data_IF_340310808270
#
_entry.id   IF_340310808270
#
_cell.length_a   1.000
_cell.length_b   1.000
_cell.length_c   1.000
_cell.angle_alpha   90.00
_cell.angle_beta   90.00
_cell.angle_gamma   90.00
#
_symmetry.space_group_name_H-M   'P 1'
#
loop_
_entity.id
_entity.type
_entity.pdbx_description
1 polymer ?
#
# COMPACT_ATOMS: atom_id res chain seq x y z
N UNK A 1 -5.69 -14.57 7.84
CA UNK A 1 -7.09 -14.19 8.84
C UNK A 1 -8.08 -14.76 8.23
N UNK A 2 -9.20 -15.11 8.96
CA UNK A 2 -10.13 -15.93 8.35
C UNK A 2 -10.83 -14.56 8.01
N UNK A 3 -10.78 -13.80 7.55
CA UNK A 3 -11.72 -12.62 6.32
C UNK A 3 -10.48 -12.23 5.49
N UNK A 4 -9.48 -13.05 5.17
CA UNK A 4 -7.82 -12.41 4.23
C UNK A 4 -8.79 -11.86 3.11
N UNK A 5 -9.59 -12.40 2.20
CA UNK A 5 -9.93 -11.98 0.52
C UNK A 5 -10.79 -10.98 0.74
N UNK A 6 -11.44 -10.58 1.95
CA UNK A 6 -12.25 -9.34 2.17
C UNK A 6 -11.18 -8.34 2.74
N UNK A 7 -10.73 -8.73 3.91
CA UNK A 7 -9.36 -7.51 3.67
C UNK A 7 -8.32 -7.16 2.47
N UNK A 8 -8.05 -7.89 1.53
CA UNK A 8 -7.39 -7.89 0.16
C UNK A 8 -8.51 -6.62 -0.10
N UNK A 9 -9.76 -7.18 -0.82
CA UNK A 9 -10.84 -6.68 -1.56
C UNK A 9 -11.18 -5.25 -1.31
N UNK A 10 -10.46 -4.58 0.34
CA UNK A 10 -11.45 -3.25 1.12
C UNK A 10 -9.87 -2.89 0.82
N UNK A 11 -8.50 -3.26 0.95
CA UNK A 11 -7.66 -2.72 0.66
C UNK A 11 -7.40 -2.15 -0.77
N UNK A 12 -7.63 -2.95 -1.82
CA UNK A 12 -7.89 -2.50 -3.18
C UNK A 12 -8.85 -1.54 -3.41
N UNK A 13 -9.82 -1.51 -2.81
CA UNK A 13 -11.08 -0.74 -2.93
C UNK A 13 -10.46 0.67 -2.43
N UNK A 14 -9.76 0.65 -1.72
CA UNK A 14 -9.61 2.21 -0.84
C UNK A 14 -8.06 2.51 -1.10
N UNK A 15 -7.22 1.66 -1.87
CA UNK A 15 -5.74 2.01 -2.28
C UNK A 15 -6.21 2.61 -4.14
N UNK A 16 -7.66 2.48 -4.73
CA UNK A 16 -8.06 2.39 -6.47
C UNK A 16 -7.78 3.56 -6.74
N UNK A 17 -7.46 5.02 -6.33
CA UNK A 17 -7.22 6.33 -6.41
C UNK A 17 -5.73 7.23 -6.11
N UNK A 18 -4.99 5.89 -5.81
CA UNK A 18 -3.73 6.20 -5.33
C UNK A 18 -2.74 5.94 -6.26
N UNK A 19 -1.38 5.91 -6.24
CA UNK A 19 -0.44 5.27 -7.10
C UNK A 19 0.20 3.93 -5.83
N UNK A 20 0.12 4.59 -5.04
CA UNK A 20 0.26 4.17 -3.91
C UNK A 20 -0.07 4.66 -2.46
N UNK A 21 0.11 3.68 -1.96
CA UNK A 21 -0.85 4.09 -0.19
C UNK A 21 -0.33 2.68 0.72
N UNK A 22 -0.47 2.79 2.11
CA UNK A 22 -0.36 1.55 2.68
C UNK A 22 -1.71 1.78 3.82
N UNK A 23 -2.73 0.84 3.49
CA UNK A 23 -3.61 0.43 4.18
C UNK A 23 -3.84 -0.11 5.57
N UNK A 24 -4.02 0.30 6.55
CA UNK A 24 -3.71 -0.25 7.71
C UNK A 24 -5.69 -1.03 7.93
N UNK A 25 -5.63 -2.49 8.48
CA UNK A 25 -6.94 -3.41 8.74
C UNK A 25 -6.57 -4.07 9.99
N UNK A 26 -7.79 -4.00 10.56
CA UNK A 26 -8.39 -4.79 11.72
C UNK A 26 -9.10 -5.54 11.71
N UNK A 27 -9.14 -7.04 11.65
CA UNK A 27 -9.84 -7.89 11.94
C UNK A 27 -10.22 -8.53 13.48
N UNK A 28 -11.36 -7.80 14.19
CA UNK A 28 -11.89 -8.36 15.20
C UNK A 28 -13.23 -8.74 15.17
N UNK A 29 -13.53 -9.77 15.76
CA UNK A 29 -14.73 -10.43 15.98
C UNK A 29 -15.14 -11.25 14.75
N UNK A 30 -14.56 -11.47 14.07
CA UNK A 30 -14.75 -11.78 12.37
C UNK A 30 -15.54 -10.33 12.02
N UNK A 31 -15.01 -9.22 12.02
CA UNK A 31 -15.25 -7.93 11.31
C UNK A 31 -14.38 -7.45 10.77
N UNK A 32 -14.18 -6.72 9.98
CA UNK A 32 -12.83 -6.33 9.34
C UNK A 32 -13.21 -4.20 9.11
N UNK A 33 -12.19 -3.74 10.22
CA UNK A 33 -12.18 -2.63 10.34
C UNK A 33 -11.11 -1.60 9.68
N UNK A 34 -11.35 -0.72 8.95
CA UNK A 34 -10.46 0.62 8.47
C UNK A 34 -9.81 1.11 9.57
N UNK A 35 -8.14 1.69 9.81
CA UNK A 35 -7.49 1.71 10.69
C UNK A 35 -7.21 3.45 9.99
N UNK A 36 -5.92 3.26 9.25
CA UNK A 36 -5.47 4.21 8.59
C UNK A 36 -5.55 4.19 6.87
N UNK A 37 -5.10 5.29 6.10
CA UNK A 37 -4.00 5.45 5.04
C UNK A 37 -3.09 6.26 5.06
N UNK A 38 -1.81 5.92 4.81
CA UNK A 38 -0.92 6.31 5.22
C UNK A 38 -0.14 6.52 3.64
N UNK A 39 -0.02 7.55 3.44
CA UNK A 39 0.94 8.38 2.10
C UNK A 39 1.95 8.01 2.18
N UNK A 40 2.78 8.28 3.23
CA UNK A 40 3.86 8.76 3.26
C UNK A 40 4.63 7.84 4.29
N UNK A 41 5.31 6.51 4.72
CA UNK A 41 5.23 5.48 5.53
C UNK A 41 6.61 5.76 5.56
N UNK A 42 7.54 5.93 7.30
CA UNK A 42 8.59 6.14 7.17
C UNK A 42 8.86 7.73 6.81
N UNK A 43 8.03 8.62 6.81
CA UNK A 43 7.90 9.69 5.97
C UNK A 43 8.63 10.23 4.79
N UNK A 44 8.64 8.84 4.16
CA UNK A 44 9.28 8.34 2.62
C UNK A 44 10.89 8.28 2.48
N UNK A 45 11.77 7.31 4.04
CA UNK A 45 12.64 7.31 4.07
C UNK A 45 12.92 6.19 4.59
N UNK A 46 11.60 4.74 4.70
CA UNK A 46 12.04 3.35 4.57
C UNK A 46 12.89 3.10 3.40
N UNK A 47 13.27 2.50 4.12
CA UNK A 47 13.97 1.23 3.12
C UNK A 47 13.91 -0.17 3.12
N UNK A 48 13.61 -0.77 2.19
CA UNK A 48 13.31 -2.83 2.22
C UNK A 48 14.84 -3.06 2.48
N UNK A 49 14.97 -4.15 2.86
CA UNK A 49 16.35 -4.92 3.00
C UNK A 49 15.48 -6.23 3.14
N UNK A 50 16.34 -6.98 1.69
CA UNK A 50 17.46 -6.73 1.41
C UNK A 50 17.04 -5.27 0.05
N UNK A 51 18.15 -4.31 -0.43
CA UNK A 51 18.11 -2.96 -1.15
C UNK A 51 17.13 -3.58 -2.69
N UNK A 52 17.29 -5.42 -2.80
CA UNK A 52 16.34 -5.93 -4.36
C UNK A 52 15.13 -5.53 -4.33
N UNK A 53 14.38 -5.55 -3.09
CA UNK A 53 12.70 -5.65 -3.03
C UNK A 53 12.88 -3.56 -3.05
N UNK A 54 13.40 -2.51 -2.51
CA UNK A 54 12.85 -1.42 -2.99
C UNK A 54 12.93 -1.09 -4.30
N UNK A 55 14.01 -1.58 -5.15
CA UNK A 55 13.81 -1.55 -6.68
C UNK A 55 12.94 -2.49 -7.29
N UNK A 56 12.26 -3.61 -6.84
CA UNK A 56 11.08 -4.57 -6.93
C UNK A 56 9.82 -3.47 -7.10
N UNK A 57 9.68 -3.04 -5.94
CA UNK A 57 8.43 -2.59 -5.54
C UNK A 57 8.20 -1.13 -6.48
N UNK A 58 9.52 -0.19 -6.18
CA UNK A 58 9.53 0.79 -7.16
C UNK A 58 9.62 0.69 -8.59
N UNK A 59 9.74 -0.42 -9.07
CA UNK A 59 9.50 -0.93 -10.62
C UNK A 59 7.85 -0.83 -11.20
N UNK A 60 7.34 -1.42 -9.91
CA UNK A 60 5.61 -1.40 -10.29
C UNK A 60 4.63 -0.26 -10.41
N UNK A 61 5.86 0.74 -9.73
CA UNK A 61 4.66 2.54 -9.50
C UNK A 61 4.31 2.93 -10.68
N UNK A 62 3.49 3.18 -11.79
CA UNK A 62 2.58 3.85 -12.82
C UNK A 62 3.12 5.38 -12.09
N UNK A 63 4.15 5.57 -11.99
CA UNK A 63 4.29 7.42 -11.75
C UNK A 63 3.84 8.41 -12.97
N UNK A 64 3.21 9.56 -12.68
CA UNK A 64 2.93 10.50 -13.56
C UNK A 64 4.25 11.33 -14.20
N UNK A 65 5.54 10.77 -14.76
CA UNK A 65 6.38 11.16 -15.11
C UNK A 65 6.40 11.66 -16.67
N UNK A 66 6.01 13.33 -16.59
CA UNK A 66 6.63 14.17 -17.51
C UNK A 66 7.94 13.80 -18.45
N UNK A 67 8.01 13.45 -20.08
CA UNK A 67 9.17 13.34 -20.52
C UNK A 67 9.73 15.04 -20.27
N UNK A 68 10.88 14.24 -19.78
CA UNK A 68 11.66 16.30 -19.71
C UNK A 68 12.07 16.05 -21.26
N UNK A 69 11.37 16.90 -21.97
CA UNK A 69 12.01 17.50 -23.26
C UNK A 69 12.99 18.50 -23.08
#
# INVERSE_FOLDING_TARGET
PKELDKMIEVAEKLASNFIFVRVDLYLVNGQVYFGELTFHPASGYGKFEPEYYDYYYGSLLNLPIKSKD
#
